data_IF_267850195674
#
_entry.id   IF_267850195674
#
_cell.length_a   1.000
_cell.length_b   1.000
_cell.length_c   1.000
_cell.angle_alpha   90.00
_cell.angle_beta   90.00
_cell.angle_gamma   90.00
#
_symmetry.space_group_name_H-M   'P 1'
#
loop_
_entity.id
_entity.type
_entity.pdbx_description
1 polymer ?
#
# COMPACT_ATOMS: atom_id res chain seq x y z
N UNK A 1 -30.97 11.84 16.34
CA UNK A 1 -29.60 11.11 17.73
C UNK A 1 -28.81 10.08 17.28
N UNK A 2 -27.96 10.44 18.08
CA UNK A 2 -26.60 9.63 17.79
C UNK A 2 -26.48 8.15 18.07
N UNK A 3 -26.27 7.00 17.23
CA UNK A 3 -26.24 5.44 17.74
C UNK A 3 -24.82 5.78 18.13
N UNK A 4 -24.70 4.73 19.06
CA UNK A 4 -23.75 4.26 19.42
C UNK A 4 -23.32 2.64 19.41
N UNK A 5 -22.46 2.28 18.81
CA UNK A 5 -22.00 1.43 18.14
C UNK A 5 -20.29 0.53 19.05
N UNK A 6 -21.49 -0.99 19.85
CA UNK A 6 -19.85 -1.66 20.50
C UNK A 6 -19.05 -2.11 18.97
N UNK A 7 -17.91 -2.00 19.42
CA UNK A 7 -16.49 -2.73 18.57
C UNK A 7 -16.94 -3.65 17.85
N UNK A 8 -17.57 -4.84 17.82
CA UNK A 8 -18.32 -5.98 17.36
C UNK A 8 -19.19 -5.61 16.25
N UNK A 9 -19.71 -4.53 16.66
CA UNK A 9 -21.25 -4.40 15.28
C UNK A 9 -20.03 -3.24 14.72
N UNK A 10 -19.79 -2.13 15.09
CA UNK A 10 -18.48 -1.37 14.36
C UNK A 10 -17.25 -2.18 13.52
N UNK A 11 -17.08 -3.26 13.79
CA UNK A 11 -16.03 -4.05 12.62
C UNK A 11 -17.32 -4.36 11.77
N UNK A 12 -18.22 -4.86 12.24
CA UNK A 12 -19.24 -5.39 10.89
C UNK A 12 -19.33 -4.02 10.04
N UNK A 13 -20.05 -3.13 10.55
CA UNK A 13 -20.10 -1.67 10.10
C UNK A 13 -19.29 -1.80 9.00
N UNK A 14 -18.09 -1.11 8.98
CA UNK A 14 -16.93 -0.88 8.10
C UNK A 14 -15.87 -2.10 8.05
N UNK A 15 -16.62 -3.17 7.94
CA UNK A 15 -16.17 -4.57 7.52
C UNK A 15 -14.37 -4.75 7.60
N UNK A 16 -14.05 -4.53 8.97
CA UNK A 16 -12.49 -4.27 8.82
C UNK A 16 -12.39 -5.28 10.73
N UNK A 17 -11.74 -6.61 10.75
CA UNK A 17 -11.77 -7.22 11.66
C UNK A 17 -11.34 -6.00 13.20
N UNK A 18 -11.72 -6.89 14.38
CA UNK A 18 -11.67 -6.13 15.66
C UNK A 18 -10.30 -5.83 16.08
N UNK A 19 -9.41 -6.94 16.22
CA UNK A 19 -8.34 -6.97 15.62
C UNK A 19 -7.62 -5.01 15.20
N UNK A 20 -7.78 -5.06 14.15
CA UNK A 20 -7.62 -3.94 13.50
C UNK A 20 -8.07 -2.75 13.95
N UNK A 21 -8.92 -2.46 14.23
CA UNK A 21 -9.76 -1.49 14.99
C UNK A 21 -9.12 -0.81 16.50
N UNK A 22 -8.59 -2.32 17.28
CA UNK A 22 -8.20 -1.89 18.39
C UNK A 22 -6.91 -1.30 18.11
N UNK A 23 -5.76 -1.79 16.75
CA UNK A 23 -4.47 -1.39 16.19
C UNK A 23 -4.59 0.61 16.24
N UNK A 24 -6.26 0.82 15.29
CA UNK A 24 -6.38 1.81 14.66
C UNK A 24 -6.40 2.97 15.69
N UNK A 25 -6.94 2.27 17.06
CA UNK A 25 -7.47 3.37 18.06
C UNK A 25 -6.39 3.64 19.11
N UNK A 26 -5.15 2.33 18.81
CA UNK A 26 -3.94 2.73 19.42
C UNK A 26 -2.65 3.47 19.67
N UNK A 27 -3.01 3.25 17.61
CA UNK A 27 -2.29 4.16 16.87
C UNK A 27 -2.91 5.64 17.26
N UNK A 28 -3.66 6.37 17.41
CA UNK A 28 -4.38 7.26 17.62
C UNK A 28 -5.71 7.64 16.41
N UNK A 29 -5.62 6.54 14.97
CA UNK A 29 -6.29 7.45 14.31
C UNK A 29 -7.68 7.38 14.12
N UNK A 30 -8.58 6.36 15.23
CA UNK A 30 -9.68 6.69 15.35
C UNK A 30 -9.76 6.80 16.69
N UNK A 31 -10.68 7.72 17.19
CA UNK A 31 -11.13 7.54 19.14
C UNK A 31 -11.99 7.06 18.91
N UNK A 32 -12.84 6.55 19.77
CA UNK A 32 -14.19 6.20 20.37
C UNK A 32 -14.87 7.35 20.58
N UNK A 33 -16.21 7.48 20.54
CA UNK A 33 -17.23 8.55 20.73
C UNK A 33 -17.25 8.53 22.45
N UNK A 34 -17.22 7.14 23.03
CA UNK A 34 -17.63 7.20 24.16
C UNK A 34 -17.05 5.91 25.30
N UNK A 35 -16.46 6.16 25.98
CA UNK A 35 -16.22 4.99 26.79
C UNK A 35 -16.51 4.64 27.64
N UNK A 36 -16.65 3.65 28.37
CA UNK A 36 -17.51 3.74 29.52
C UNK A 36 -16.60 3.37 30.83
N UNK A 37 -16.89 4.16 31.34
CA UNK A 37 -15.46 4.32 32.96
C UNK A 37 -15.59 2.87 33.59
N UNK A 38 -16.62 2.23 33.59
CA UNK A 38 -16.90 1.18 34.72
C UNK A 38 -16.12 -0.53 34.07
N UNK A 39 -16.74 -0.30 32.42
CA UNK A 39 -16.38 -1.63 31.97
C UNK A 39 -15.19 -1.34 31.12
N UNK A 40 -14.73 -0.49 30.77
CA UNK A 40 -13.44 0.25 29.72
C UNK A 40 -13.89 -0.12 28.28
N UNK A 41 -15.63 -0.70 27.93
CA UNK A 41 -15.84 -0.94 26.89
C UNK A 41 -16.27 0.58 25.98
N UNK A 42 -15.37 0.57 24.50
CA UNK A 42 -15.49 1.77 23.51
C UNK A 42 -16.67 1.39 23.18
N UNK A 43 -17.22 2.66 22.80
CA UNK A 43 -18.35 2.98 21.78
C UNK A 43 -18.22 3.62 20.76
N UNK A 44 -18.75 3.64 19.51
CA UNK A 44 -18.51 4.22 18.38
C UNK A 44 -19.67 4.65 17.63
N UNK A 45 -19.32 5.73 17.45
CA UNK A 45 -20.84 6.52 16.55
C UNK A 45 -20.36 6.82 14.77
N UNK A 46 -21.43 7.40 14.32
CA UNK A 46 -21.44 7.61 12.62
C UNK A 46 -20.49 8.37 12.18
N UNK A 47 -20.24 9.47 13.10
CA UNK A 47 -18.68 9.96 13.01
C UNK A 47 -17.55 9.05 12.53
N UNK A 48 -17.31 8.27 13.77
CA UNK A 48 -16.44 7.50 13.70
C UNK A 48 -16.73 6.20 12.51
N UNK A 49 -17.67 6.18 12.04
CA UNK A 49 -17.71 5.03 10.64
C UNK A 49 -17.25 6.14 9.25
N UNK A 50 -17.92 6.95 9.71
CA UNK A 50 -17.24 8.33 7.94
C UNK A 50 -15.82 8.33 8.79
N UNK A 51 -15.10 8.40 9.65
CA UNK A 51 -13.86 8.22 9.70
C UNK A 51 -12.78 7.06 9.74
N UNK A 52 -13.46 5.88 9.51
CA UNK A 52 -13.19 5.01 9.43
C UNK A 52 -12.84 4.43 8.09
N UNK A 53 -13.95 5.15 6.84
CA UNK A 53 -13.99 4.91 5.54
C UNK A 53 -13.45 5.65 5.26
N UNK A 54 -12.75 6.57 5.44
CA UNK A 54 -11.67 7.79 4.75
C UNK A 54 -10.31 6.86 5.22
N UNK A 55 -10.23 6.25 6.20
CA UNK A 55 -9.05 5.73 6.78
C UNK A 55 -8.64 3.89 5.78
N UNK A 56 -9.99 3.38 5.44
CA UNK A 56 -9.87 2.39 4.77
C UNK A 56 -9.75 3.08 3.50
N UNK A 57 -9.98 4.16 2.42
CA UNK A 57 -9.90 4.62 1.31
C UNK A 57 -8.40 5.06 0.96
N UNK A 58 -7.97 5.71 1.95
CA UNK A 58 -6.31 6.26 1.41
C UNK A 58 -5.60 5.25 2.25
N UNK A 59 -5.50 4.09 3.02
CA UNK A 59 -4.68 2.99 3.32
C UNK A 59 -4.86 2.17 1.58
N UNK A 60 -6.05 2.23 1.23
CA UNK A 60 -6.18 1.14 -0.07
C UNK A 60 -5.50 2.48 -1.92
N UNK A 61 -5.19 3.14 -0.94
CA UNK A 61 -4.26 4.50 -2.22
C UNK A 61 -2.86 4.41 -1.96
N UNK A 62 -2.19 3.45 -0.80
CA UNK A 62 -0.84 3.71 -0.67
C UNK A 62 -0.44 4.85 0.45
N UNK A 63 -1.71 4.84 1.34
CA UNK A 63 -1.10 6.16 2.33
C UNK A 63 -0.44 5.15 3.57
N UNK A 64 0.47 5.75 4.07
CA UNK A 64 0.29 5.16 5.29
C UNK A 64 -0.40 5.39 6.51
N UNK A 65 -0.02 4.96 7.74
CA UNK A 65 -0.70 5.33 8.90
C UNK A 65 -0.21 6.49 9.18
N UNK A 66 1.24 6.72 9.28
CA UNK A 66 1.39 8.25 9.66
C UNK A 66 0.67 9.06 8.52
N UNK A 67 0.59 8.77 7.23
CA UNK A 67 0.74 10.15 6.68
C UNK A 67 -1.05 11.01 6.71
N UNK A 68 -1.59 9.20 6.84
CA UNK A 68 -3.27 9.65 7.41
C UNK A 68 -3.33 9.92 8.43
N UNK A 69 -2.48 9.63 9.34
CA UNK A 69 -2.73 10.76 10.96
C UNK A 69 -2.29 11.81 10.74
N UNK A 70 -1.93 12.38 9.19
CA UNK A 70 -1.25 13.96 9.56
C UNK A 70 -1.95 14.44 8.95
N UNK A 71 -2.80 13.58 8.17
CA UNK A 71 -3.53 14.27 6.85
C UNK A 71 -5.23 14.41 6.97
N UNK A 72 -5.88 13.17 7.85
CA UNK A 72 -7.19 12.93 7.66
C UNK A 72 -8.35 13.73 8.51
N UNK A 73 -7.67 14.90 8.87
CA UNK A 73 -8.63 15.87 9.17
C UNK A 73 -8.33 17.65 8.59
N UNK A 74 -7.47 17.12 7.68
CA UNK A 74 -7.53 17.86 6.92
C UNK A 74 -6.56 17.49 5.27
N UNK A 75 -7.24 17.55 4.70
CA UNK A 75 -7.17 16.71 3.10
C UNK A 75 -7.49 17.68 2.43
N UNK A 76 -6.03 17.86 1.93
CA UNK A 76 -6.06 18.57 0.92
C UNK A 76 -5.74 18.50 -0.94
N UNK A 77 -5.86 18.99 -1.68
CA UNK A 77 -5.32 19.10 -2.88
C UNK A 77 -3.81 18.71 -3.06
N UNK A 78 -3.03 19.11 -2.26
CA UNK A 78 -1.79 19.50 -2.62
C UNK A 78 -0.72 17.89 -1.89
N UNK A 79 -1.85 17.22 -0.91
CA UNK A 79 -1.34 15.97 -0.05
C UNK A 79 -1.90 14.95 -1.23
N UNK A 80 -3.11 15.17 -1.63
CA UNK A 80 -3.31 14.61 -3.18
C UNK A 80 -2.73 13.98 -4.30
N UNK A 81 -2.31 15.49 -4.23
CA UNK A 81 -0.93 15.41 -5.97
C UNK A 81 0.20 14.65 -5.63
N UNK A 82 0.57 15.24 -4.36
CA UNK A 82 2.17 14.55 -3.87
C UNK A 82 1.88 13.22 -3.73
N UNK A 83 0.80 12.28 -3.44
CA UNK A 83 0.70 10.68 -3.67
C UNK A 83 0.53 10.68 -5.54
N UNK A 84 0.05 11.14 -6.06
CA UNK A 84 -0.50 10.99 -6.93
C UNK A 84 1.21 11.13 -7.76
N UNK A 85 1.73 12.00 -7.50
CA UNK A 85 3.52 12.24 -7.97
C UNK A 85 4.15 10.96 -7.93
N UNK A 86 3.97 10.10 -6.48
CA UNK A 86 4.64 9.26 -5.75
C UNK A 86 4.17 7.88 -6.76
N UNK A 87 3.00 7.66 -6.94
CA UNK A 87 2.43 6.88 -8.00
C UNK A 87 2.86 7.00 -9.00
N UNK A 88 2.73 7.73 -9.82
CA UNK A 88 3.40 8.26 -11.11
C UNK A 88 4.93 7.55 -11.15
N UNK A 89 5.96 7.91 -10.16
CA UNK A 89 7.40 7.19 -10.06
C UNK A 89 7.55 5.97 -10.27
N UNK A 90 6.54 5.17 -9.30
CA UNK A 90 6.55 3.98 -9.16
C UNK A 90 6.10 3.33 -10.12
N UNK A 91 5.43 3.89 -10.91
CA UNK A 91 4.75 3.40 -12.69
C UNK A 91 6.07 3.27 -13.24
N UNK A 92 6.69 4.34 -13.45
CA UNK A 92 8.03 4.66 -14.11
C UNK A 92 9.03 3.78 -13.99
N UNK A 93 9.29 3.47 -12.76
CA UNK A 93 10.41 2.56 -12.10
C UNK A 93 9.51 1.27 -12.47
N UNK A 94 8.54 0.58 -12.71
CA UNK A 94 8.41 -0.28 -12.32
C UNK A 94 8.30 -0.83 -14.48
N UNK A 95 7.79 0.44 -15.08
CA UNK A 95 7.42 0.05 -16.27
C UNK A 95 9.27 0.04 -16.80
N UNK A 96 10.13 0.63 -16.10
CA UNK A 96 11.70 0.13 -16.73
C UNK A 96 11.92 -1.31 -16.38
N UNK A 97 11.48 -1.63 -15.20
CA UNK A 97 11.97 -3.07 -14.95
C UNK A 97 10.92 -3.95 -15.81
N UNK A 98 10.24 -4.09 -16.54
CA UNK A 98 9.42 -4.51 -17.51
C UNK A 98 10.15 -4.37 -18.52
N UNK A 99 10.42 -3.66 -19.12
CA UNK A 99 11.00 -3.15 -20.48
C UNK A 99 12.79 -4.41 -20.12
N UNK A 100 13.24 -4.24 -19.28
CA UNK A 100 14.30 -4.64 -19.00
C UNK A 100 14.13 -6.22 -18.96
N UNK A 101 13.17 -6.85 -18.68
CA UNK A 101 12.55 -8.19 -18.59
C UNK A 101 12.13 -8.81 -19.78
N UNK A 102 12.02 -7.55 -20.75
CA UNK A 102 11.15 -7.92 -22.07
C UNK A 102 12.69 -7.99 -23.18
N UNK A 103 13.75 -7.57 -22.84
CA UNK A 103 14.76 -7.73 -23.30
C UNK A 103 15.36 -9.45 -23.09
N UNK A 104 15.64 -9.31 -21.39
CA UNK A 104 16.15 -10.41 -21.23
C UNK A 104 15.76 -11.90 -22.00
N UNK A 105 13.71 -11.91 -22.45
CA UNK A 105 13.01 -12.80 -22.49
C UNK A 105 13.63 -12.78 -24.07
N UNK A 106 13.55 -11.95 -24.77
CA UNK A 106 13.76 -11.47 -26.14
C UNK A 106 15.27 -12.18 -26.40
N UNK A 107 16.23 -12.18 -25.45
CA UNK A 107 17.42 -13.00 -25.55
C UNK A 107 17.18 -14.14 -25.33
N UNK A 108 16.62 -14.56 -24.44
CA UNK A 108 16.69 -15.96 -24.23
C UNK A 108 15.88 -16.62 -25.40
N UNK A 109 14.81 -16.07 -26.04
CA UNK A 109 14.08 -16.88 -27.20
C UNK A 109 15.12 -16.71 -27.98
N UNK A 110 15.68 -16.25 -28.27
CA UNK A 110 17.01 -15.77 -29.33
C UNK A 110 17.99 -16.80 -29.19
N UNK A 111 18.20 -17.28 -28.01
CA UNK A 111 19.71 -18.17 -27.66
C UNK A 111 18.96 -19.48 -28.30
N UNK A 112 17.82 -19.60 -27.95
CA UNK A 112 16.94 -21.09 -28.26
C UNK A 112 16.28 -20.97 -29.39
N UNK A 113 16.24 -20.13 -30.35
CA UNK A 113 16.03 -20.94 -31.55
C UNK A 113 17.62 -21.01 -32.12
N UNK A 114 18.79 -20.64 -31.89
CA UNK A 114 19.66 -21.02 -32.02
C UNK A 114 20.37 -21.91 -31.65
N UNK A 115 19.95 -22.94 -30.31
CA UNK A 115 20.76 -23.84 -29.79
C UNK A 115 21.28 -24.68 -30.18
N UNK A 116 20.91 -24.91 -31.07
CA UNK A 116 21.08 -26.43 -31.85
C UNK A 116 22.91 -26.10 -32.59
N UNK A 117 23.00 -24.76 -32.61
CA UNK A 117 25.00 -24.54 -32.93
C UNK A 117 25.35 -24.11 -31.97
N UNK A 118 24.92 -23.80 -31.07
CA UNK A 118 25.67 -23.32 -30.02
C UNK A 118 25.84 -23.75 -28.75
N UNK A 119 26.59 -23.05 -28.32
CA UNK A 119 26.16 -23.27 -26.85
C UNK A 119 26.66 -22.69 -26.15
N UNK A 120 27.07 -22.24 -26.09
CA UNK A 120 28.01 -21.39 -25.13
C UNK A 120 27.50 -20.31 -24.93
N UNK A 121 27.78 -19.05 -24.88
CA UNK A 121 27.22 -18.59 -24.38
C UNK A 121 26.27 -18.00 -23.03
N UNK A 122 25.66 -18.73 -23.10
CA UNK A 122 24.73 -18.42 -21.86
C UNK A 122 25.18 -17.30 -20.73
N UNK A 123 26.49 -17.23 -20.53
CA UNK A 123 27.26 -16.68 -19.32
C UNK A 123 26.51 -15.41 -20.03
N UNK A 124 26.63 -14.90 -20.69
CA UNK A 124 26.64 -13.29 -20.88
C UNK A 124 25.45 -12.84 -20.43
N UNK A 125 24.52 -13.58 -20.63
CA UNK A 125 23.25 -13.03 -19.97
C UNK A 125 23.51 -12.35 -18.52
N UNK A 126 23.91 -13.30 -17.68
CA UNK A 126 24.00 -12.96 -16.58
C UNK A 126 24.81 -11.68 -16.67
N UNK A 127 25.69 -11.92 -17.29
CA UNK A 127 25.98 -10.35 -16.72
C UNK A 127 26.05 -9.25 -16.49
N UNK A 128 24.99 -9.28 -16.96
CA UNK A 128 24.56 -8.42 -16.64
C UNK A 128 23.93 -7.99 -15.66
N UNK A 129 24.63 -7.60 -14.72
CA UNK A 129 24.59 -7.07 -14.02
C UNK A 129 24.58 -6.75 -14.08
N UNK A 130 24.53 -6.58 -13.39
CA UNK A 130 24.42 -5.68 -12.98
C UNK A 130 24.75 -4.75 -12.49
N UNK A 131 25.01 -4.47 -12.31
CA UNK A 131 24.81 -3.95 -11.86
C UNK A 131 24.95 -2.87 -11.62
N UNK A 132 25.59 -2.91 -11.49
CA UNK A 132 25.37 -1.77 -11.19
C UNK A 132 24.60 -1.07 -10.36
N UNK A 133 24.72 -0.97 -10.97
CA UNK A 133 23.85 -0.18 -10.92
C UNK A 133 22.72 -0.15 -11.01
N UNK A 134 22.19 -0.57 -10.29
CA UNK A 134 22.58 -0.49 -10.04
C UNK A 134 21.53 -0.29 -9.90
N UNK A 135 22.30 -0.66 -9.44
CA UNK A 135 21.89 -0.43 -8.97
C UNK A 135 21.00 -0.12 -8.23
N UNK A 136 21.33 -0.29 -8.54
CA UNK A 136 20.70 -0.19 -8.57
C UNK A 136 19.57 -0.29 -8.08
N UNK A 137 20.28 -0.58 -8.20
CA UNK A 137 18.97 -1.55 -7.56
C UNK A 137 18.93 -1.14 -6.88
N UNK A 138 18.61 -0.98 -7.03
CA UNK A 138 18.34 -1.37 -6.46
C UNK A 138 17.95 -1.27 -6.41
#
# INVERSE_FOLDING_TARGET
>A
MNNLYKIGEFSKIVNLPIKTLRYYDEYGLIEPSYVDEFTGYRYYNDTNISECKLIILLKSLDFTLEEISNCKDNLTAEVINAKRKELNDKIDLLTKKQKRLMIIEQELSSVKDKSQNIQTNKPKVLVLTPNKDNNIVA
#
